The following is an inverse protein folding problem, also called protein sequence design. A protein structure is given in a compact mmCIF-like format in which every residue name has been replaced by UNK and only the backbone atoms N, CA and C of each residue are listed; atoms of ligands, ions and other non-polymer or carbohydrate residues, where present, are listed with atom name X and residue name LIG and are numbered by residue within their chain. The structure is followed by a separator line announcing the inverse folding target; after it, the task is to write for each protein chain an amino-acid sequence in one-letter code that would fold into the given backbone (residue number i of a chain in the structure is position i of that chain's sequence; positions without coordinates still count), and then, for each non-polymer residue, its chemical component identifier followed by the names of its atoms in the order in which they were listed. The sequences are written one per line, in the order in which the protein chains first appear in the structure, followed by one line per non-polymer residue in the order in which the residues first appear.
data_IF_332106437878
#
_entry.id   IF_332106437878
#
_cell.length_a   1.000
_cell.length_b   1.000
_cell.length_c   1.000
_cell.angle_alpha   90.00
_cell.angle_beta   90.00
_cell.angle_gamma   90.00
#
_symmetry.space_group_name_H-M   'P 1'
#
loop_
_entity.id
_entity.type
_entity.pdbx_description
1 polymer ?
#
# COMPACT_ATOMS: atom_id res chain seq x y z
N UNK A 1 -21.86 -2.83 12.42
CA UNK A 1 -21.45 -2.01 11.26
C UNK A 1 -20.07 -2.46 10.77
N UNK A 2 -19.80 -3.32 10.18
CA UNK A 2 -18.60 -3.99 9.78
C UNK A 2 -17.44 -3.36 9.01
N UNK A 3 -16.37 -2.48 9.97
CA UNK A 3 -14.97 -2.21 9.38
C UNK A 3 -14.57 -2.90 8.28
N UNK A 4 -15.59 -2.52 7.06
CA UNK A 4 -15.13 -2.54 5.58
C UNK A 4 -13.59 -1.78 5.44
N UNK A 5 -12.94 -2.56 5.98
CA UNK A 5 -11.29 -2.29 5.70
C UNK A 5 -10.49 -3.50 5.51
N UNK A 6 -9.05 -3.92 4.70
CA UNK A 6 -8.52 -4.64 4.70
C UNK A 6 -6.85 -4.18 5.10
N UNK A 7 -6.60 -4.53 5.84
CA UNK A 7 -4.80 -4.02 5.96
C UNK A 7 -3.81 -5.60 5.81
N UNK A 8 -3.11 -5.66 4.61
CA UNK A 8 -1.88 -6.57 4.49
C UNK A 8 -0.86 -6.40 3.92
N UNK A 9 0.65 -7.11 4.45
CA UNK A 9 1.77 -6.89 3.85
C UNK A 9 2.15 -6.41 2.77
N UNK A 10 3.03 -5.62 1.66
CA UNK A 10 3.19 -5.73 0.15
C UNK A 10 3.62 -7.43 -0.06
N UNK A 11 4.66 -7.82 0.80
CA UNK A 11 4.92 -9.12 0.31
C UNK A 11 3.40 -10.41 0.25
N UNK A 12 2.62 -9.98 1.15
CA UNK A 12 1.70 -11.03 0.99
C UNK A 12 0.48 -10.48 -0.34
N UNK A 13 -0.06 -9.29 -0.06
CA UNK A 13 -0.82 -8.53 -1.12
C UNK A 13 -0.20 -8.94 -2.57
N UNK A 14 1.12 -8.90 -2.89
CA UNK A 14 2.18 -9.45 -4.04
C UNK A 14 1.73 -10.76 -4.33
N UNK A 15 1.09 -12.04 -3.22
CA UNK A 15 1.10 -13.23 -3.69
C UNK A 15 -0.31 -13.48 -3.57
N UNK A 16 -1.46 -11.97 -4.36
CA UNK A 16 -3.00 -12.13 -4.29
C UNK A 16 -3.03 -11.79 -6.00
N UNK A 17 -3.30 -12.98 -6.96
CA UNK A 17 -3.00 -12.88 -8.19
C UNK A 17 -4.32 -12.12 -8.53
N UNK A 18 -5.74 -12.43 -8.45
CA UNK A 18 -7.09 -12.03 -8.41
C UNK A 18 -7.97 -11.56 -7.70
N UNK A 19 -8.02 -10.11 -7.64
CA UNK A 19 -8.99 -9.74 -6.73
C UNK A 19 -9.79 -10.50 -5.92
N UNK A 20 -9.96 -10.43 -4.85
CA UNK A 20 -11.38 -11.25 -4.05
C UNK A 20 -12.27 -10.57 -4.51
N UNK A 21 -13.76 -11.35 -3.98
CA UNK A 21 -14.54 -11.08 -4.38
C UNK A 21 -15.43 -9.96 -3.46
N UNK A 22 -14.95 -9.88 -2.09
CA UNK A 22 -15.29 -8.86 -1.34
C UNK A 22 -14.15 -7.70 -1.28
N UNK A 23 -13.35 -7.70 -1.88
CA UNK A 23 -12.40 -6.46 -1.90
C UNK A 23 -12.80 -5.70 -3.08
N UNK A 24 -13.69 -5.86 -4.01
CA UNK A 24 -14.47 -5.82 -5.30
C UNK A 24 -15.23 -4.46 -4.40
N UNK A 25 -15.66 -4.06 -3.78
CA UNK A 25 -16.00 -3.05 -2.99
C UNK A 25 -15.07 -1.77 -2.48
N UNK A 26 -13.75 -1.90 -2.31
CA UNK A 26 -12.67 -0.77 -2.08
C UNK A 26 -12.48 -0.13 -3.13
N UNK A 27 -12.43 0.87 -2.79
CA UNK A 27 -12.04 2.09 -3.86
C UNK A 27 -11.19 3.58 -3.07
N UNK A 28 -10.69 2.78 -1.84
CA UNK A 28 -9.70 3.81 -1.31
C UNK A 28 -8.60 2.83 -0.77
N UNK A 29 -7.78 3.45 -1.33
CA UNK A 29 -6.28 2.65 -1.12
C UNK A 29 -5.23 3.54 -0.05
N UNK A 30 -4.13 3.14 0.67
CA UNK A 30 -3.14 3.37 1.35
C UNK A 30 -1.86 2.87 1.32
N UNK A 31 -0.70 3.09 1.54
CA UNK A 31 0.60 2.43 1.31
C UNK A 31 1.39 3.01 2.89
N UNK A 32 1.83 2.09 4.20
CA UNK A 32 2.08 2.94 4.54
C UNK A 32 3.23 1.87 5.40
N UNK A 33 3.84 2.67 6.36
CA UNK A 33 4.93 1.48 7.24
C UNK A 33 3.93 2.01 8.63
N UNK A 34 4.94 1.33 9.42
CA UNK A 34 4.72 1.18 11.01
C UNK A 34 3.81 2.55 11.44
N UNK A 35 4.78 3.64 11.15
CA UNK A 35 4.72 5.54 11.83
C UNK A 35 4.30 6.24 10.62
N UNK A 36 4.24 6.00 9.34
CA UNK A 36 4.02 7.05 7.95
C UNK A 36 3.25 6.39 7.02
N UNK A 37 2.01 7.02 6.78
CA UNK A 37 1.17 6.91 5.89
C UNK A 37 2.18 8.00 4.36
N UNK A 38 2.83 7.09 3.62
CA UNK A 38 3.51 7.15 1.96
C UNK A 38 2.22 8.07 1.35
N UNK A 39 1.28 7.57 1.27
CA UNK A 39 0.04 7.81 0.04
C UNK A 39 -1.13 6.88 0.23
N UNK A 40 -2.01 7.91 -0.14
CA UNK A 40 -3.56 7.86 0.22
C UNK A 40 -3.90 8.24 -1.48
N UNK A 41 -4.92 6.84 -2.10
CA UNK A 41 -5.46 7.09 -3.27
C UNK A 41 -7.16 7.07 -3.19
N UNK A 42 -7.44 6.97 -4.55
CA UNK A 42 -8.91 6.34 -4.89
C UNK A 42 -9.01 5.36 -6.42
N UNK A 43 -9.65 4.58 -6.00
CA UNK A 43 -9.89 4.03 -7.85
C UNK A 43 -11.43 3.34 -7.67
N UNK A 44 -12.14 3.29 -8.88
CA UNK A 44 -13.29 2.07 -8.81
C UNK A 44 -13.16 0.78 -8.31
N UNK A 45 -11.30 0.13 -8.40
CA UNK A 45 -11.06 -0.63 -7.82
C UNK A 45 -9.85 -0.67 -7.50
N UNK A 46 -9.78 -0.34 -6.19
CA UNK A 46 -8.62 0.04 -5.40
C UNK A 46 -7.63 -1.18 -5.51
N UNK A 47 -8.17 -2.29 -5.24
CA UNK A 47 -6.76 -3.57 -5.51
C UNK A 47 -5.86 -3.32 -6.99
N UNK A 48 -6.77 -3.13 -8.06
CA UNK A 48 -6.24 -2.97 -9.24
C UNK A 48 -5.56 -1.75 -9.38
N UNK A 49 -6.03 -0.68 -8.70
CA UNK A 49 -5.12 0.42 -8.59
C UNK A 49 -3.96 0.56 -7.97
N UNK A 50 -3.76 -0.53 -6.73
CA UNK A 50 -2.46 -0.67 -6.02
C UNK A 50 -1.70 -1.52 -7.08
N UNK A 51 -2.26 -2.65 -7.55
CA UNK A 51 -0.69 -3.34 -8.97
C UNK A 51 -0.73 -2.30 -10.25
N UNK A 52 -1.24 -1.69 -10.40
CA UNK A 52 -0.88 -0.42 -11.54
C UNK A 52 0.34 0.41 -10.81
N UNK A 53 0.24 0.83 -9.43
CA UNK A 53 1.43 1.42 -8.96
C UNK A 53 2.71 1.15 -9.10
N UNK A 54 2.65 -0.40 -8.70
CA UNK A 54 3.54 -1.15 -8.43
C UNK A 54 4.10 -1.46 -10.14
N UNK A 55 3.50 -2.34 -10.67
CA UNK A 55 3.79 -2.66 -12.79
C UNK A 55 4.31 -0.86 -13.03
N UNK A 56 3.49 0.15 -12.39
CA UNK A 56 3.95 1.26 -12.98
C UNK A 56 5.64 2.17 -12.26
N UNK A 57 5.82 1.16 -11.41
CA UNK A 57 6.78 1.75 -10.55
C UNK A 57 8.17 1.47 -11.56
N UNK A 58 8.38 0.28 -12.32
CA UNK A 58 9.38 0.01 -13.20
C UNK A 58 9.75 1.19 -14.19
N UNK A 59 8.25 1.79 -14.55
CA UNK A 59 9.01 2.52 -15.76
C UNK A 59 8.87 4.01 -15.42
N UNK A 60 8.93 4.21 -13.90
CA UNK A 60 8.81 5.63 -13.50
C UNK A 60 7.15 6.38 -13.66
N UNK A 61 6.11 5.49 -14.23
CA UNK A 61 5.16 6.12 -14.13
C UNK A 61 3.95 6.63 -12.94
N UNK A 62 4.61 5.73 -11.80
CA UNK A 62 3.81 5.79 -9.96
C UNK A 62 5.43 6.00 -9.15
N UNK A 63 5.56 7.32 -8.83
CA UNK A 63 5.91 7.55 -7.43
C UNK A 63 6.13 6.69 -6.56
N UNK A 64 4.66 6.47 -6.08
CA UNK A 64 5.22 5.31 -4.91
C UNK A 64 4.98 3.98 -5.51
N UNK A 65 5.38 3.51 -6.64
CA UNK A 65 5.43 2.12 -6.92
C UNK A 65 7.14 2.37 -7.49
N UNK A 66 7.49 3.43 -7.39
CA UNK A 66 9.09 3.74 -7.73
C UNK A 66 9.60 3.72 -6.11
N UNK A 67 9.09 4.06 -5.21
CA UNK A 67 9.62 4.26 -3.95
C UNK A 67 9.19 2.49 -3.29
N UNK A 68 8.83 2.01 -3.35
CA UNK A 68 8.11 0.77 -3.34
C UNK A 68 9.84 0.07 -3.69
N UNK A 69 10.22 -0.09 -5.11
CA UNK A 69 10.67 -0.83 -5.75
C UNK A 69 12.53 -0.02 -5.27
N UNK A 70 12.74 1.04 -5.01
CA UNK A 70 14.03 1.60 -4.65
C UNK A 70 14.15 1.11 -2.97
N UNK A 71 13.42 0.99 -2.48
CA UNK A 71 13.15 0.65 -0.75
C UNK A 71 13.08 -1.07 -0.60
N UNK A 72 13.51 -2.11 -1.77
CA UNK A 72 13.13 -3.18 -1.53
C UNK A 72 14.32 -3.89 -0.94
N UNK A 73 14.77 -4.75 -0.27
CA UNK A 73 13.64 -5.38 0.47
C UNK A 73 12.89 -4.76 1.58
N UNK A 74 13.48 -3.76 1.98
CA UNK A 74 12.43 -3.00 3.66
C UNK A 74 10.73 -2.76 3.30
N UNK A 75 10.53 -2.23 1.84
CA UNK A 75 9.53 -2.37 1.19
C UNK A 75 8.49 -3.40 1.58
N UNK A 76 8.72 -4.61 1.43
CA UNK A 76 7.94 -5.71 1.33
C UNK A 76 7.14 -5.82 3.42
N UNK A 77 8.09 -5.22 4.04
CA UNK A 77 6.67 -5.08 5.32
C UNK A 77 6.07 -3.62 5.37
N UNK A 78 6.05 -2.98 4.13
CA UNK A 78 5.19 -1.89 3.89
C UNK A 78 3.68 -2.44 3.96
N UNK A 79 2.22 -2.05 4.51
CA UNK A 79 1.26 -2.55 4.64
C UNK A 79 0.33 -1.37 3.68
N UNK A 80 -0.62 -2.11 2.97
CA UNK A 80 -1.53 -1.81 2.03
C UNK A 80 -2.65 -1.46 2.79
N UNK A 81 -3.45 -0.94 2.86
CA UNK A 81 -4.56 -0.83 3.60
C UNK A 81 -5.79 -0.53 2.43
N UNK A 82 -7.25 -1.43 2.39
CA UNK A 82 -7.81 -0.79 1.29
C UNK A 82 -9.38 -0.88 2.05
N UNK A 83 -10.24 0.53 1.42
CA UNK A 83 -11.44 0.84 2.55
C UNK A 83 -12.20 0.47 1.21
N UNK A 84 -13.36 1.05 2.01
CA UNK A 84 -14.28 1.68 1.40
C UNK A 84 -15.07 2.92 1.34
N UNK A 85 -15.41 3.94 0.89
CA UNK A 85 -16.08 5.30 0.81
C UNK A 85 -17.27 5.03 1.76
N UNK A 86 -17.72 3.78 1.69
CA UNK A 86 -18.87 3.20 2.12
C UNK A 86 -19.08 3.00 3.53
N UNK A 87 -17.96 2.78 4.08
CA UNK A 87 -17.85 2.50 5.09
C UNK A 87 -18.04 3.64 6.17
N UNK A 88 -18.84 3.16 7.48
CA UNK A 88 -19.05 4.22 8.55
C UNK A 88 -18.12 5.58 8.96
N UNK A 89 -16.88 5.15 9.24
CA UNK A 89 -16.04 6.24 8.95
C UNK A 89 -16.47 7.60 8.07
N UNK A 90 -16.61 7.16 7.01
CA UNK A 90 -17.07 8.83 6.25
C UNK A 90 -18.69 8.95 6.04
N UNK A 91 -19.37 8.48 7.19
CA UNK A 91 -20.81 8.90 7.22
C UNK A 91 -21.37 10.63 7.26
N UNK A 92 -19.88 10.54 8.14
CA UNK A 92 -20.03 12.74 8.55
C UNK A 92 -19.66 13.20 7.23
N UNK A 93 -19.01 12.88 6.08
CA UNK A 93 -19.08 13.29 4.56
C UNK A 93 -19.69 12.38 3.60
N UNK A 94 -20.58 12.14 4.03
CA UNK A 94 -21.83 11.39 2.87
C UNK A 94 -21.24 10.11 2.25
N UNK A 95 -20.22 9.96 3.13
CA UNK A 95 -19.68 8.30 1.78
C UNK A 95 -19.71 8.76 0.63
N UNK A 96 -19.40 10.23 0.35
CA UNK A 96 -18.48 10.75 -1.09
C UNK A 96 -16.87 10.08 -0.98
N UNK A 97 -16.70 9.47 -2.35
CA UNK A 97 -15.49 8.76 -2.67
C UNK A 97 -14.39 10.26 -2.50
N UNK A 98 -14.45 11.54 -3.45
CA UNK A 98 -13.37 12.56 -3.22
C UNK A 98 -13.14 13.06 -1.47
N UNK A 99 -14.50 12.85 -1.46
CA UNK A 99 -14.10 13.57 0.22
C UNK A 99 -13.59 12.71 1.18
N UNK A 100 -13.92 11.68 0.59
CA UNK A 100 -12.92 10.40 1.43
C UNK A 100 -11.31 10.51 1.57
N UNK A 101 -11.18 10.50 0.21
CA UNK A 101 -9.86 10.33 -0.18
C UNK A 101 -9.22 12.05 0.63
N UNK A 102 -10.02 13.19 0.62
CA UNK A 102 -9.57 14.23 1.29
C UNK A 102 -9.46 14.33 2.56
N UNK A 103 -10.40 13.50 3.41
CA UNK A 103 -10.49 13.43 4.98
C UNK A 103 -8.93 12.51 4.82
N UNK A 104 -8.88 11.28 4.33
CA UNK A 104 -7.66 10.56 4.72
C UNK A 104 -6.55 11.92 4.46
N UNK A 105 -6.32 12.55 3.58
CA UNK A 105 -5.17 13.04 2.82
C UNK A 105 -4.98 14.32 4.12
N UNK A 106 -6.30 14.76 4.46
CA UNK A 106 -6.13 15.76 5.55
C UNK A 106 -5.91 15.50 6.89
N UNK A 107 -6.15 13.86 7.19
CA UNK A 107 -5.67 13.35 8.73
C UNK A 107 -4.64 12.98 8.90
N UNK A 108 -3.84 12.32 7.46
CA UNK A 108 -2.80 11.29 7.73
C UNK A 108 -1.50 12.30 7.13
N UNK A 109 -1.47 13.24 6.67
CA UNK A 109 -0.51 14.11 5.89
C UNK A 109 0.11 13.46 5.09
N UNK A 110 0.21 12.57 4.26
CA UNK A 110 0.71 11.40 3.79
C UNK A 110 2.08 11.69 2.64
N UNK A 111 2.71 11.22 2.68
CA UNK A 111 4.37 12.29 2.16
C UNK A 111 4.14 12.39 0.52
N UNK A 112 3.69 11.39 -0.32
CA UNK A 112 3.29 11.68 -2.17
C UNK A 112 2.39 12.33 -2.54
N UNK A 113 1.60 12.62 -1.59
CA UNK A 113 -0.11 13.12 -1.98
C UNK A 113 -0.26 14.86 -2.22
N UNK A 114 1.13 15.32 -2.79
CA UNK A 114 1.57 16.39 -2.88
C UNK A 114 0.98 17.81 -3.34
N UNK A 115 0.16 17.45 -4.62
CA UNK A 115 -0.70 17.83 -5.26
C UNK A 115 -2.19 18.38 -3.81
N UNK A 116 -2.70 17.34 -3.19
CA UNK A 116 -3.14 17.50 -2.53
C UNK A 116 -3.07 17.94 -1.22
N UNK A 117 -1.48 17.45 -1.05
CA UNK A 117 -1.45 17.76 0.46
C UNK A 117 -0.45 19.09 1.10
N UNK A 118 -0.98 20.34 1.76
CA UNK A 118 -0.48 21.24 1.37
C UNK A 118 0.95 21.61 2.45
N UNK A 119 1.07 20.42 3.17
CA UNK A 119 1.92 20.01 3.91
C UNK A 119 2.43 18.68 4.49
N UNK A 120 2.89 17.72 3.33
CA UNK A 120 3.52 16.63 3.64
C UNK A 120 4.11 16.32 4.50
N UNK A 121 4.04 14.93 5.17
CA UNK A 121 4.74 14.42 6.31
C UNK A 121 6.13 14.16 5.15
N UNK A 122 7.42 14.98 5.48
CA UNK A 122 8.56 14.55 5.37
C UNK A 122 8.54 13.10 4.75
N UNK A 123 9.59 12.66 3.93
CA UNK A 123 9.85 10.95 3.80
C UNK A 123 10.71 10.63 5.17
N UNK A 124 10.98 9.73 5.51
CA UNK A 124 11.77 9.59 7.07
C UNK A 124 13.38 8.75 6.22
N UNK A 125 14.47 9.64 6.61
CA UNK A 125 15.54 9.85 5.65
C UNK A 125 16.10 8.23 6.11
N UNK A 126 15.44 7.44 7.11
CA UNK A 126 16.13 6.05 6.33
C UNK A 126 15.46 4.83 5.49
N UNK A 127 14.72 6.11 4.77
CA UNK A 127 14.12 5.46 3.00
C UNK A 127 15.16 5.93 2.17
N UNK A 128 15.07 5.41 0.66
CA UNK A 128 15.83 5.87 -0.01
C UNK A 128 14.76 6.93 -1.58
N UNK A 129 14.98 7.78 -1.78
CA UNK A 129 13.96 8.89 -2.07
C UNK A 129 13.35 8.10 -3.31
N UNK A 130 12.59 8.62 -4.08
CA UNK A 130 11.67 7.94 -5.38
C UNK A 130 12.74 7.41 -6.25
N UNK A 131 13.42 8.59 -6.73
CA UNK A 131 14.23 8.64 -8.08
C UNK A 131 15.83 7.99 -7.41
N UNK A 132 16.10 7.08 -6.55
CA UNK A 132 17.32 6.62 -6.45
C UNK A 132 17.23 5.45 -7.05
N UNK A 133 18.51 4.96 -7.35
CA UNK A 133 18.70 3.28 -8.12
C UNK A 133 17.79 2.20 -7.67
N UNK A 134 17.06 1.63 -8.56
CA UNK A 134 16.98 0.35 -7.86
C UNK A 134 18.14 -0.24 -7.40
N UNK A 135 17.53 -1.24 -6.37
CA UNK A 135 18.77 -2.01 -5.62
C UNK A 135 18.33 -3.57 -5.51
N UNK A 136 16.68 -3.68 -6.16
CA UNK A 136 16.25 -5.02 -6.45
C UNK A 136 16.51 -5.76 -8.00
N UNK A 137 15.91 -6.62 -8.54
CA UNK A 137 15.43 -6.85 -9.59
C UNK A 137 14.21 -6.08 -10.13
N UNK A 138 15.01 -6.22 -11.29
CA UNK A 138 13.53 -5.59 -12.52
C UNK A 138 12.43 -5.99 -12.82
N UNK A 139 12.96 -7.63 -12.12
CA UNK A 139 11.67 -8.57 -12.89
C UNK A 139 10.67 -9.08 -11.88
N UNK A 140 9.26 -8.62 -11.93
CA UNK A 140 8.16 -8.63 -10.96
C UNK A 140 8.38 -9.91 -10.65
N UNK A 141 8.31 -10.78 -11.08
CA UNK A 141 8.42 -12.60 -11.21
C UNK A 141 9.69 -13.02 -9.71
N UNK A 142 10.79 -12.38 -10.01
CA UNK A 142 11.98 -12.35 -9.03
C UNK A 142 11.54 -12.05 -8.02
N UNK A 143 10.90 -10.88 -7.56
CA UNK A 143 10.46 -9.82 -6.17
C UNK A 143 9.34 -10.56 -6.21
N UNK A 144 8.29 -10.89 -6.72
CA UNK A 144 7.30 -12.33 -6.03
C UNK A 144 7.69 -13.26 -5.64
N UNK A 145 8.59 -14.11 -6.17
CA UNK A 145 9.21 -15.45 -5.30
C UNK A 145 10.04 -14.85 -4.44
N UNK A 146 10.66 -13.35 -3.93
CA UNK A 146 11.78 -13.26 -2.96
C UNK A 146 10.35 -12.55 -1.34
N UNK A 147 9.50 -12.09 -2.38
CA UNK A 147 7.85 -12.15 -1.45
C UNK A 147 7.43 -13.19 -0.79
N UNK A 148 7.54 -14.38 -1.44
CA UNK A 148 6.90 -15.94 -1.03
C UNK A 148 7.51 -16.57 -0.15
N UNK A 149 8.88 -16.30 -0.50
CA UNK A 149 10.14 -16.94 0.21
C UNK A 149 10.31 -16.00 1.80
N UNK A 150 10.01 -15.06 1.98
CA UNK A 150 9.90 -14.27 3.08
C UNK A 150 8.88 -14.78 3.61
N UNK A 151 6.99 -14.58 3.08
CA UNK A 151 6.09 -15.02 3.90
C UNK A 151 6.00 -16.68 4.43
N UNK A 152 6.95 -17.69 3.68
CA UNK A 152 6.98 -18.91 4.18
C UNK A 152 7.96 -18.82 5.29
N UNK A 153 8.85 -17.85 5.10
CA UNK A 153 9.92 -17.90 6.64
C UNK A 153 9.20 -17.79 7.99
N UNK A 154 8.20 -16.55 7.72
CA UNK A 154 7.19 -15.99 8.62
C UNK A 154 6.79 -16.53 9.19
N UNK A 155 6.08 -17.31 8.10
CA UNK A 155 4.99 -18.30 8.89
C UNK A 155 5.11 -19.53 9.45
N UNK A 156 6.40 -19.91 8.94
CA UNK A 156 7.16 -20.93 9.81
C UNK A 156 7.49 -20.39 11.45
N UNK A 157 8.00 -19.30 11.35
CA UNK A 157 8.38 -18.84 12.81
C UNK A 157 7.05 -18.28 13.39
N UNK A 158 6.30 -18.32 12.97
CA UNK A 158 4.97 -18.14 13.75
C UNK A 158 4.23 -19.51 14.34
N UNK A 159 4.49 -20.21 13.36
CA UNK A 159 4.00 -21.48 13.56
C UNK A 159 4.80 -22.48 14.90
N UNK A 160 6.16 -22.16 14.73
CA UNK A 160 7.19 -22.64 15.78
C UNK A 160 7.20 -21.84 17.08
N UNK A 161 6.37 -20.69 17.29
CA UNK A 161 6.01 -20.12 18.45
C UNK A 161 4.20 -20.50 18.89
N UNK A 162 3.72 -20.54 17.70
CA UNK A 162 2.61 -21.20 18.34
C UNK A 162 2.36 -22.12 19.03
N UNK A 163 3.43 -23.00 19.10
CA UNK A 163 3.86 -24.59 19.52
C UNK A 163 4.21 -24.78 21.26
N UNK A 164 4.72 -23.52 21.28
CA UNK A 164 5.41 -23.27 22.47
C UNK A 164 4.28 -22.75 24.11
#
# INVERSE_FOLDING_TARGET
MTDQKISISLKRFLLIEECPADWKTFDLYLFRDEYVIFYVGQSQLAFARVWEHLLGGFHGHSIMGRFVWCNWPRSMRFTIELMSSKSGQFDAIGNDLNAAERSLIEQWSPCFNVSLNVQPTPVPPSYLPPNAKFRCSRSLNKLIHEAERAVKAEDHQLWLRGMG
#
